data_IF_023612535728
#
_entry.id   IF_023612535728
#
_cell.length_a   1.000
_cell.length_b   1.000
_cell.length_c   1.000
_cell.angle_alpha   90.00
_cell.angle_beta   90.00
_cell.angle_gamma   90.00
#
_symmetry.space_group_name_H-M   'P 1'
#
loop_
_entity.id
_entity.type
_entity.pdbx_description
1 polymer ?
#
# COMPACT_ATOMS: atom_id res chain seq x y z
N UNK A 1 -11.26 -6.91 -6.15
CA UNK A 1 -10.06 -7.87 -5.67
C UNK A 1 -10.07 -9.41 -5.90
N UNK A 2 -9.37 -10.29 -6.74
CA UNK A 2 -9.36 -11.52 -6.62
C UNK A 2 -9.37 -12.60 -5.87
N UNK A 3 -10.04 -13.89 -5.40
CA UNK A 3 -10.19 -14.26 -3.78
C UNK A 3 -8.88 -14.51 -2.91
N UNK A 4 -7.81 -14.76 -3.78
CA UNK A 4 -6.66 -15.20 -3.39
C UNK A 4 -6.12 -13.93 -2.59
N UNK A 5 -5.90 -12.59 -3.24
CA UNK A 5 -5.49 -11.30 -2.63
C UNK A 5 -6.52 -10.60 -1.55
N UNK A 6 -7.60 -11.24 -2.21
CA UNK A 6 -8.62 -11.19 -0.32
C UNK A 6 -8.68 -11.59 0.64
N UNK A 7 -8.57 -13.21 0.54
CA UNK A 7 -8.43 -13.85 1.48
C UNK A 7 -6.98 -13.60 2.11
N UNK A 8 -5.66 -12.98 1.15
CA UNK A 8 -4.08 -12.16 2.42
C UNK A 8 -4.57 -11.60 3.06
N UNK A 9 -5.49 -10.31 3.17
CA UNK A 9 -5.71 -9.23 3.17
C UNK A 9 -6.78 -9.26 4.47
N UNK A 10 -7.77 -10.57 4.67
CA UNK A 10 -8.47 -10.63 5.33
C UNK A 10 -7.77 -11.37 6.61
N UNK A 11 -6.75 -12.23 6.47
CA UNK A 11 -5.39 -12.44 7.38
C UNK A 11 -5.08 -11.85 8.25
N UNK A 12 -4.44 -10.65 6.79
CA UNK A 12 -3.00 -9.35 7.67
C UNK A 12 -4.72 -8.46 8.58
N UNK A 13 -6.02 -8.17 8.10
CA UNK A 13 -6.57 -7.66 9.45
C UNK A 13 -6.72 -8.34 10.33
N UNK A 14 -7.06 -9.78 10.56
CA UNK A 14 -7.53 -10.56 11.93
C UNK A 14 -6.67 -10.40 12.97
N UNK A 15 -5.32 -10.26 12.34
CA UNK A 15 -3.95 -9.86 13.03
C UNK A 15 -3.60 -8.92 13.48
N UNK A 16 -3.89 -7.69 12.35
CA UNK A 16 -3.91 -6.38 12.98
C UNK A 16 -5.24 -6.02 14.49
N UNK A 17 -5.87 -6.76 14.36
CA UNK A 17 -7.14 -6.44 15.53
C UNK A 17 -6.76 -7.18 16.55
N UNK A 18 -5.88 -8.03 16.22
CA UNK A 18 -5.28 -9.02 17.39
C UNK A 18 -4.16 -8.01 18.58
N UNK A 19 -3.43 -7.83 17.55
CA UNK A 19 -2.35 -6.32 18.05
C UNK A 19 -2.62 -4.94 18.13
N UNK A 20 -4.18 -4.93 18.25
CA UNK A 20 -3.84 -3.57 18.53
C UNK A 20 -3.67 -2.39 17.39
N UNK A 21 -3.18 -2.91 15.66
CA UNK A 21 -3.24 -1.69 15.05
C UNK A 21 -3.69 -1.24 14.30
N UNK A 22 -3.94 0.40 13.76
CA UNK A 22 -4.93 0.33 13.44
C UNK A 22 -4.34 1.13 11.78
N UNK A 23 -3.22 0.90 11.21
CA UNK A 23 -2.54 0.68 10.32
C UNK A 23 -1.55 0.19 9.92
N UNK A 24 -1.25 -0.74 8.80
CA UNK A 24 0.00 -1.62 8.44
C UNK A 24 0.51 -1.06 7.38
N UNK A 25 1.68 -0.96 7.28
CA UNK A 25 2.44 0.06 6.19
C UNK A 25 3.66 -1.01 5.48
N UNK A 26 3.80 -1.37 4.56
CA UNK A 26 4.02 -2.26 3.62
C UNK A 26 5.36 -1.61 3.23
N UNK A 27 6.67 -1.98 3.03
CA UNK A 27 7.57 -1.09 2.32
C UNK A 27 8.17 -1.83 1.70
N UNK A 28 8.22 -3.39 1.62
CA UNK A 28 9.31 -4.44 1.38
C UNK A 28 8.25 -4.96 0.08
N UNK A 29 8.97 -5.16 -1.23
CA UNK A 29 8.83 -5.47 -2.83
C UNK A 29 8.01 -6.77 -2.60
N UNK A 30 8.30 -7.72 -2.34
CA UNK A 30 7.78 -9.10 -1.87
C UNK A 30 6.39 -9.09 -1.35
N UNK A 31 6.32 -8.88 0.09
CA UNK A 31 5.05 -8.60 0.81
C UNK A 31 4.21 -7.49 0.03
N UNK A 32 4.56 -6.24 -0.74
CA UNK A 32 3.64 -5.50 -1.68
C UNK A 32 3.46 -6.02 -2.46
N UNK A 33 3.46 -6.64 -3.11
CA UNK A 33 3.50 -7.63 -4.38
C UNK A 33 2.44 -8.91 -3.65
N UNK A 34 2.61 -9.46 -2.45
CA UNK A 34 1.87 -10.49 -1.97
C UNK A 34 0.79 -9.93 -1.99
N UNK A 35 0.66 -8.80 -1.18
CA UNK A 35 -0.76 -8.44 -1.18
C UNK A 35 -1.52 -7.19 -1.70
N UNK A 36 -0.65 -6.86 -2.55
CA UNK A 36 -1.60 -6.00 -3.62
C UNK A 36 -1.83 -6.60 -5.06
N UNK A 37 -0.91 -7.51 -5.65
CA UNK A 37 -0.78 -7.73 -7.34
C UNK A 37 0.42 -7.07 -7.51
N UNK A 38 0.91 -6.35 -7.10
CA UNK A 38 1.46 -5.00 -8.25
C UNK A 38 3.08 -5.39 -7.99
N UNK A 39 3.70 -5.50 -8.92
CA UNK A 39 5.01 -5.77 -9.68
C UNK A 39 5.87 -5.00 -9.45
N UNK A 40 5.82 -3.79 -9.38
CA UNK A 40 6.89 -2.65 -9.41
C UNK A 40 8.16 -3.05 -8.63
N UNK A 41 9.51 -3.14 -8.93
CA UNK A 41 10.30 -3.36 -8.62
C UNK A 41 10.91 -2.18 -8.07
N UNK A 42 11.65 -2.44 -6.33
CA UNK A 42 12.36 -1.30 -5.87
C UNK A 42 14.29 -1.16 -6.66
N UNK A 43 14.23 0.23 -6.66
CA UNK A 43 15.43 0.34 -7.33
C UNK A 43 16.64 0.10 -6.75
N UNK A 44 17.32 1.31 -6.69
CA UNK A 44 18.76 1.17 -6.11
C UNK A 44 17.93 1.55 -4.67
N UNK A 45 19.37 1.48 -3.63
CA UNK A 45 19.03 1.25 -2.05
C UNK A 45 18.26 2.03 -1.46
N UNK A 46 18.04 3.21 -2.12
CA UNK A 46 17.33 4.64 -1.92
C UNK A 46 15.62 4.73 -2.81
N UNK A 47 15.63 3.86 -3.62
CA UNK A 47 14.73 3.73 -4.53
C UNK A 47 13.18 2.52 -4.40
N UNK A 48 12.42 3.23 -4.04
CA UNK A 48 11.25 2.02 -3.91
C UNK A 48 10.22 2.27 -4.85
N UNK A 49 9.46 1.53 -5.79
CA UNK A 49 8.49 1.71 -6.66
C UNK A 49 7.05 2.00 -6.06
N UNK A 50 6.61 1.85 -4.29
CA UNK A 50 6.03 2.00 -3.83
C UNK A 50 5.76 1.45 -2.14
N UNK A 51 4.52 2.01 -1.65
CA UNK A 51 4.21 1.59 -0.59
C UNK A 51 2.71 1.09 -0.80
N UNK A 52 2.31 0.22 0.21
CA UNK A 52 1.28 -0.26 0.68
C UNK A 52 0.72 0.62 2.03
N UNK A 53 -0.43 0.98 2.62
CA UNK A 53 -1.02 1.28 3.68
C UNK A 53 -2.12 0.57 3.65
N UNK A 54 -2.35 -0.34 4.56
CA UNK A 54 -3.51 -1.35 4.91
C UNK A 54 -4.32 -1.19 6.06
N UNK A 55 -5.38 -0.44 6.53
CA UNK A 55 -6.27 -0.22 6.96
C UNK A 55 -7.89 -1.25 7.74
N UNK A 56 -8.02 -1.42 8.95
CA UNK A 56 -9.68 -2.25 8.64
C UNK A 56 -10.24 -2.18 7.54
N UNK A 57 -10.47 -0.78 6.79
CA UNK A 57 -10.94 -0.64 5.81
C UNK A 57 -11.07 0.19 4.67
N UNK A 58 -9.66 0.35 4.23
CA UNK A 58 -9.08 1.09 3.39
C UNK A 58 -7.73 0.15 3.01
N UNK A 59 -7.74 0.24 1.60
CA UNK A 59 -6.25 -0.16 0.76
C UNK A 59 -5.61 0.94 -0.03
N UNK A 60 -4.76 1.52 0.39
CA UNK A 60 -3.97 2.61 -0.50
C UNK A 60 -2.57 2.43 -0.87
N UNK A 61 -2.26 2.32 -2.06
CA UNK A 61 -0.41 2.60 -2.48
C UNK A 61 -0.17 3.73 -3.68
N UNK A 62 0.74 3.93 -2.17
CA UNK A 62 1.40 5.24 -2.56
C UNK A 62 2.30 5.43 -3.27
N UNK A 63 2.82 5.75 -4.65
CA UNK A 63 4.08 5.36 -5.52
C UNK A 63 4.41 6.69 -6.17
N UNK A 64 5.13 6.99 -6.66
CA UNK A 64 6.10 7.90 -7.35
C UNK A 64 5.46 8.29 -9.18
N UNK A 65 5.47 8.74 -9.79
CA UNK A 65 4.70 9.32 -11.17
C UNK A 65 5.19 8.33 -12.05
N UNK A 66 6.51 7.69 -12.29
CA UNK A 66 6.37 6.72 -13.09
C UNK A 66 5.64 5.44 -13.14
N UNK A 67 5.21 4.89 -11.91
CA UNK A 67 4.24 3.67 -11.49
C UNK A 67 3.29 3.68 -11.54
N UNK A 68 2.42 5.21 -11.66
CA UNK A 68 0.97 5.20 -11.13
C UNK A 68 0.09 4.51 -12.09
N UNK A 69 0.32 4.66 -13.67
CA UNK A 69 -0.55 3.83 -14.22
C UNK A 69 -0.48 2.02 -14.33
N UNK A 70 0.60 1.86 -13.36
CA UNK A 70 0.83 0.43 -13.46
C UNK A 70 0.25 -0.22 -12.37
N UNK A 71 0.33 0.49 -11.33
CA UNK A 71 -0.38 0.40 -9.95
C UNK A 71 -1.54 0.42 -9.74
N UNK A 72 -2.41 1.23 -10.60
CA UNK A 72 -3.49 1.15 -11.31
C UNK A 72 -4.12 0.48 -11.70
N UNK A 73 -3.47 -0.18 -12.80
CA UNK A 73 -3.89 -1.40 -13.82
C UNK A 73 -3.29 -2.75 -12.90
N UNK A 74 -2.51 -3.20 -12.07
CA UNK A 74 -1.81 -3.95 -11.26
C UNK A 74 -2.92 -4.48 -10.01
N UNK A 75 -3.37 -3.20 -8.82
CA UNK A 75 -3.65 -3.19 -7.63
C UNK A 75 -5.02 -2.65 -8.36
N UNK A 76 -5.65 -2.87 -8.31
CA UNK A 76 -7.33 -1.89 -9.06
C UNK A 76 -7.73 -1.64 -7.55
N UNK A 77 -7.75 -2.79 -6.58
CA UNK A 77 -8.32 -2.87 -5.81
C UNK A 77 -7.78 -1.80 -4.67
N UNK A 78 -6.95 -0.50 -4.63
CA UNK A 78 -6.02 0.26 -4.02
C UNK A 78 -6.29 1.35 -4.68
N UNK A 79 -6.80 2.52 -3.47
CA UNK A 79 -6.74 4.01 -4.19
C UNK A 79 -5.12 4.21 -4.12
N UNK A 80 -4.45 4.64 -5.75
CA UNK A 80 -3.36 4.76 -5.94
C UNK A 80 -3.30 6.50 -5.54
N UNK A 81 -2.08 6.62 -4.64
CA UNK A 81 -1.28 7.92 -4.57
C UNK A 81 -0.20 8.40 -5.02
N UNK A 82 -0.34 9.24 -6.31
CA UNK A 82 1.03 9.78 -6.25
C UNK A 82 1.65 10.44 -5.32
N UNK A 83 2.94 10.40 -4.64
CA UNK A 83 3.73 11.11 -3.96
C UNK A 83 4.50 12.51 -4.79
N UNK A 84 4.34 13.92 -4.66
CA UNK A 84 5.29 14.46 -5.85
C UNK A 84 6.77 14.62 -4.68
N UNK A 85 6.67 14.64 -3.58
CA UNK A 85 7.84 15.33 -2.93
C UNK A 85 8.98 13.65 -2.55
N UNK A 86 8.60 12.81 -2.63
CA UNK A 86 8.84 11.51 -2.11
C UNK A 86 7.99 11.29 -1.10
N UNK A 87 7.82 9.83 -0.80
CA UNK A 87 7.02 9.18 0.74
C UNK A 87 7.26 9.92 2.04
N UNK A 88 8.72 10.44 1.80
CA UNK A 88 8.58 10.82 3.54
C UNK A 88 8.34 12.10 3.65
N UNK A 89 8.25 13.31 2.65
CA UNK A 89 7.51 14.29 2.60
C UNK A 89 6.32 14.43 2.43
N UNK A 90 5.48 13.25 1.94
CA UNK A 90 4.28 13.54 1.60
C UNK A 90 2.91 12.41 2.88
N UNK A 91 4.03 12.21 3.70
CA UNK A 91 3.45 10.89 4.35
C UNK A 91 2.64 11.09 5.33
N UNK A 92 2.72 12.32 5.63
CA UNK A 92 1.94 12.95 7.02
C UNK A 92 0.94 13.27 6.51
N UNK A 93 0.95 13.50 4.95
CA UNK A 93 -0.34 14.14 4.55
C UNK A 93 -1.11 12.26 3.98
N UNK A 94 -0.90 11.60 3.63
CA UNK A 94 -1.23 10.22 3.37
C UNK A 94 -1.77 9.35 4.32
N UNK A 95 -1.29 9.39 5.52
CA UNK A 95 -1.55 9.28 6.79
C UNK A 95 -2.65 9.67 7.28
N UNK A 96 -3.04 11.40 7.39
CA UNK A 96 -3.81 12.26 7.47
C UNK A 96 -5.72 11.49 7.18
N UNK A 97 -5.39 11.18 5.67
CA UNK A 97 -6.33 10.59 4.86
C UNK A 97 -7.15 8.93 5.20
N UNK A 98 -5.80 8.36 6.09
CA UNK A 98 -6.30 7.00 6.73
C UNK A 98 -7.05 7.23 7.49
N UNK A 99 -6.99 8.33 9.01
CA UNK A 99 -7.57 8.35 9.65
C UNK A 99 -9.17 8.18 9.40
N UNK A 100 -9.66 7.39 10.04
CA UNK A 100 -11.32 7.38 10.11
C UNK A 100 -11.55 7.89 11.65
N UNK A 101 -12.23 9.06 11.64
CA UNK A 101 -12.82 9.96 13.05
C UNK A 101 -12.85 9.39 13.97
#
# INVERSE_FOLDING_TARGET
MNQYLDNRIQNVRNKMIDMDIDTLMVSIQENRHYLSGFIGEDGQFDESAGVLFITANKLKLATDGRYNLQAEREAPDYDVITYKKGLMFDLAGILSELKSV
#
